data_IF_302069647621
#
_entry.id   IF_302069647621
#
_cell.length_a   1.000
_cell.length_b   1.000
_cell.length_c   1.000
_cell.angle_alpha   90.00
_cell.angle_beta   90.00
_cell.angle_gamma   90.00
#
_symmetry.space_group_name_H-M   'P 1'
#
loop_
_entity.id
_entity.type
_entity.pdbx_description
1 polymer ?
#
# COMPACT_ATOMS: atom_id res chain seq x y z
N UNK A 1 6.97 23.18 -6.53
CA UNK A 1 5.48 22.56 -6.51
C UNK A 1 5.42 21.27 -5.21
N UNK A 2 4.72 21.14 -4.84
CA UNK A 2 4.30 21.28 -3.37
C UNK A 2 4.48 19.07 -3.61
N UNK A 3 5.21 18.33 -2.93
CA UNK A 3 5.57 16.55 -3.23
C UNK A 3 4.25 16.33 -2.01
N UNK A 4 3.95 14.72 -1.80
CA UNK A 4 3.37 14.27 -0.40
C UNK A 4 1.76 13.74 -1.20
N UNK A 5 1.07 12.55 -0.65
CA UNK A 5 -0.21 12.01 -1.38
C UNK A 5 -0.55 11.42 -0.21
N UNK A 6 0.35 11.12 1.03
CA UNK A 6 0.35 10.01 2.17
C UNK A 6 -0.40 10.37 3.22
N UNK A 7 -0.97 10.88 3.43
CA UNK A 7 -1.63 12.01 4.54
C UNK A 7 -2.95 11.61 5.02
N UNK A 8 -2.86 11.98 7.23
CA UNK A 8 -4.03 12.23 7.55
C UNK A 8 -3.82 13.01 8.49
N UNK A 9 -5.05 13.57 9.21
CA UNK A 9 -5.08 15.09 10.07
C UNK A 9 -6.32 14.68 11.00
N UNK A 10 -6.29 16.57 11.04
CA UNK A 10 -7.11 16.71 11.92
C UNK A 10 -8.21 17.45 11.12
N UNK A 11 -9.91 17.38 11.28
CA UNK A 11 -11.05 18.32 10.79
C UNK A 11 -10.41 19.55 11.75
N UNK A 12 -10.00 21.04 11.20
CA UNK A 12 -10.17 21.91 12.08
C UNK A 12 -11.24 23.09 11.62
N UNK A 13 -11.92 22.78 10.10
CA UNK A 13 -12.92 23.25 9.92
C UNK A 13 -13.43 22.80 8.96
N UNK A 14 -15.31 22.97 8.65
CA UNK A 14 -16.51 22.33 7.84
C UNK A 14 -16.42 23.37 7.09
N UNK A 15 -16.57 22.99 5.60
CA UNK A 15 -17.31 23.96 4.60
C UNK A 15 -19.14 23.74 4.80
N UNK A 16 -20.22 24.30 3.69
CA UNK A 16 -21.07 23.70 3.77
C UNK A 16 -21.50 22.57 3.19
N UNK A 17 -22.56 21.76 3.53
CA UNK A 17 -22.81 20.26 3.22
C UNK A 17 -22.11 19.43 3.61
N UNK A 18 -20.92 19.02 4.26
CA UNK A 18 -20.28 18.29 5.49
C UNK A 18 -21.51 18.07 6.19
N UNK A 19 -22.11 17.03 5.90
CA UNK A 19 -22.71 16.20 6.94
C UNK A 19 -22.35 14.85 7.60
N UNK A 20 -21.09 14.48 7.20
CA UNK A 20 -20.63 12.77 7.90
C UNK A 20 -19.37 13.57 8.90
N UNK A 21 -18.71 14.50 8.63
CA UNK A 21 -17.86 15.06 9.50
C UNK A 21 -17.68 15.71 10.13
N UNK A 22 -17.05 16.16 11.38
CA UNK A 22 -17.22 17.38 12.73
C UNK A 22 -15.51 17.92 12.78
N UNK A 23 -15.63 18.78 13.11
CA UNK A 23 -14.11 19.44 13.89
C UNK A 23 -14.09 18.49 14.98
N UNK A 24 -12.46 18.00 14.87
CA UNK A 24 -12.11 17.15 16.00
C UNK A 24 -12.15 15.95 15.83
N UNK A 25 -12.54 15.56 14.52
CA UNK A 25 -11.99 14.03 13.66
C UNK A 25 -11.26 13.99 13.29
N UNK A 26 -10.04 12.70 13.43
CA UNK A 26 -9.07 12.40 12.64
C UNK A 26 -9.43 11.52 11.39
N UNK A 27 -8.71 12.16 10.14
CA UNK A 27 -9.37 11.51 9.29
C UNK A 27 -8.15 10.92 8.14
N UNK A 28 -8.18 10.08 7.29
CA UNK A 28 -7.08 9.93 6.20
C UNK A 28 -7.51 10.08 4.76
N UNK A 29 -6.77 10.56 3.93
CA UNK A 29 -7.43 11.21 2.80
C UNK A 29 -7.35 10.18 1.54
N UNK A 30 -8.03 9.83 0.84
CA UNK A 30 -7.90 9.33 -0.46
C UNK A 30 -7.24 10.26 -1.62
N UNK A 31 -6.36 10.08 -1.87
CA UNK A 31 -5.22 11.28 -2.85
C UNK A 31 -5.69 12.02 -4.08
N UNK A 32 -6.23 10.64 -4.69
CA UNK A 32 -7.36 10.67 -5.87
C UNK A 32 -8.49 11.22 -6.22
N UNK A 33 -8.90 12.70 -6.22
CA UNK A 33 -9.93 12.81 -6.53
C UNK A 33 -10.68 12.95 -7.84
N UNK A 34 -11.94 12.03 -8.31
CA UNK A 34 -12.44 11.50 -8.63
C UNK A 34 -13.62 12.68 -9.69
N UNK A 35 -14.21 12.16 -10.87
CA UNK A 35 -15.10 12.71 -11.49
C UNK A 35 -16.49 12.16 -11.15
N UNK A 36 -16.69 11.02 -10.32
CA UNK A 36 -17.90 10.33 -9.87
C UNK A 36 -18.92 10.29 -11.05
N UNK A 37 -18.18 10.29 -12.38
CA UNK A 37 -19.34 10.30 -13.03
C UNK A 37 -19.21 9.28 -14.34
N UNK A 38 -17.72 8.80 -14.78
CA UNK A 38 -17.28 7.83 -15.61
C UNK A 38 -17.84 6.73 -15.32
N UNK A 39 -17.63 5.97 -16.24
CA UNK A 39 -17.70 4.51 -15.81
C UNK A 39 -17.26 3.68 -14.83
N UNK A 40 -16.05 3.85 -15.02
CA UNK A 40 -14.83 3.57 -13.50
C UNK A 40 -15.72 3.99 -12.60
N UNK A 41 -15.79 5.34 -12.20
CA UNK A 41 -16.34 5.46 -10.93
C UNK A 41 -17.49 4.79 -10.58
N UNK A 42 -19.01 4.82 -11.41
CA UNK A 42 -20.17 4.34 -11.50
C UNK A 42 -20.25 3.09 -11.31
N UNK A 43 -18.93 2.12 -11.84
CA UNK A 43 -18.82 0.25 -11.44
C UNK A 43 -18.01 0.15 -10.37
N UNK A 44 -17.21 1.55 -9.42
CA UNK A 44 -16.35 1.28 -8.15
C UNK A 44 -15.19 0.75 -8.40
N UNK A 45 -14.78 0.71 -9.56
CA UNK A 45 -13.56 1.30 -9.91
C UNK A 45 -12.96 2.65 -10.38
N UNK A 46 -13.02 3.22 -9.25
CA UNK A 46 -12.89 5.02 -9.20
C UNK A 46 -11.14 5.38 -9.17
N UNK A 47 -10.76 4.59 -9.03
CA UNK A 47 -8.94 4.33 -8.71
C UNK A 47 -8.61 4.56 -10.57
N UNK A 48 -9.17 4.02 -11.47
CA UNK A 48 -9.19 4.12 -12.92
C UNK A 48 -9.82 5.40 -13.52
N UNK A 49 -10.75 6.14 -12.71
CA UNK A 49 -11.03 7.05 -13.36
C UNK A 49 -9.68 8.21 -14.35
N UNK A 50 -10.22 8.45 -15.55
CA UNK A 50 -9.42 9.05 -16.56
C UNK A 50 -8.93 10.27 -16.09
N UNK A 51 -9.98 11.06 -15.03
CA UNK A 51 -10.10 12.94 -15.20
C UNK A 51 -9.69 12.67 -13.41
N UNK A 52 -9.03 11.61 -12.97
CA UNK A 52 -8.77 11.67 -11.31
C UNK A 52 -7.57 12.51 -11.66
N UNK A 53 -7.65 13.62 -10.39
CA UNK A 53 -6.71 14.64 -9.67
C UNK A 53 -5.99 14.48 -8.70
N UNK A 54 -4.85 13.61 -8.45
CA UNK A 54 -3.79 13.03 -7.93
C UNK A 54 -3.19 14.10 -7.29
N UNK A 55 -3.04 14.12 -5.74
CA UNK A 55 -2.18 14.79 -5.63
C UNK A 55 -0.66 14.53 -5.37
N UNK A 56 0.05 15.71 -5.51
CA UNK A 56 1.26 15.50 -5.76
C UNK A 56 1.86 15.02 -7.21
N UNK A 57 0.81 14.82 -8.08
CA UNK A 57 1.06 14.61 -9.82
C UNK A 57 0.85 15.89 -10.38
N UNK A 58 1.46 16.34 -11.13
CA UNK A 58 1.29 17.73 -11.58
C UNK A 58 0.36 17.63 -12.78
N UNK A 59 -0.38 18.70 -12.60
CA UNK A 59 -0.18 19.83 -12.15
C UNK A 59 -0.70 19.59 -10.29
N UNK A 60 -1.61 19.29 -9.84
CA UNK A 60 -1.90 18.79 -8.88
C UNK A 60 -0.80 18.79 -7.45
N UNK A 61 -1.48 19.99 -6.87
CA UNK A 61 -0.09 20.02 -5.61
C UNK A 61 -0.26 18.76 -4.54
N UNK A 62 0.82 18.23 -3.24
CA UNK A 62 0.68 17.42 -2.39
C UNK A 62 -0.27 17.96 -1.25
N UNK A 63 0.38 17.31 -0.49
CA UNK A 63 0.01 17.72 1.02
C UNK A 63 0.86 17.47 2.56
N UNK A 64 2.04 18.32 1.77
CA UNK A 64 3.37 18.73 2.74
C UNK A 64 2.76 20.21 3.16
N UNK A 65 1.81 20.18 3.48
CA UNK A 65 1.32 21.50 4.19
C UNK A 65 0.70 21.64 5.56
N UNK A 66 0.36 22.51 5.92
CA UNK A 66 0.06 22.31 7.56
C UNK A 66 -1.80 22.32 7.37
N UNK A 67 -2.49 22.84 6.72
CA UNK A 67 -3.55 22.69 6.23
C UNK A 67 -3.98 22.84 5.13
N UNK A 68 -5.03 21.50 4.48
CA UNK A 68 -5.82 21.42 3.06
C UNK A 68 -6.81 21.35 3.47
N UNK A 69 -7.55 21.88 2.17
CA UNK A 69 -8.65 21.62 1.88
C UNK A 69 -8.95 20.58 0.88
N UNK A 70 -10.30 19.69 1.18
CA UNK A 70 -9.93 18.39 0.92
C UNK A 70 -12.33 18.19 0.72
N UNK A 71 -12.31 17.38 -0.29
CA UNK A 71 -14.01 16.48 -0.16
C UNK A 71 -14.18 15.60 0.73
N UNK A 72 -15.24 16.20 1.60
CA UNK A 72 -15.53 15.11 2.48
C UNK A 72 -15.75 13.61 1.95
N UNK A 73 -16.01 12.78 0.89
CA UNK A 73 -15.80 11.83 0.09
C UNK A 73 -14.59 11.11 0.18
N UNK A 74 -13.55 11.98 -0.25
CA UNK A 74 -12.21 11.55 0.10
C UNK A 74 -11.49 11.37 1.32
N UNK A 75 -12.65 11.40 2.77
CA UNK A 75 -12.07 11.79 3.91
C UNK A 75 -12.74 10.81 4.98
N UNK A 76 -11.55 9.69 5.26
CA UNK A 76 -12.11 8.59 5.66
C UNK A 76 -11.68 8.63 7.05
N UNK A 77 -12.98 8.52 8.11
CA UNK A 77 -12.83 8.95 9.43
C UNK A 77 -11.66 7.89 10.06
N UNK A 78 -10.70 7.79 11.00
CA UNK A 78 -10.09 6.82 11.67
C UNK A 78 -10.62 6.79 12.85
N UNK A 79 -10.41 5.23 13.31
CA UNK A 79 -11.02 4.66 14.58
C UNK A 79 -10.13 5.81 16.17
N UNK A 80 -10.81 5.75 17.06
CA UNK A 80 -10.07 6.55 17.78
C UNK A 80 -9.03 6.14 18.30
N UNK A 81 -8.47 4.94 18.41
CA UNK A 81 -7.58 4.24 18.91
C UNK A 81 -6.39 4.68 17.77
N UNK A 82 -6.74 4.87 16.60
CA UNK A 82 -5.59 5.29 15.68
C UNK A 82 -5.02 7.00 16.07
N UNK A 83 -3.80 6.67 15.37
CA UNK A 83 -3.14 8.25 15.47
C UNK A 83 -3.40 8.42 14.00
N UNK A 84 -3.00 9.65 13.66
CA UNK A 84 -3.19 10.68 12.53
C UNK A 84 -1.36 10.10 11.99
N UNK A 85 -0.49 9.56 12.13
CA UNK A 85 0.55 9.00 11.67
C UNK A 85 0.47 7.69 11.40
N UNK A 86 -0.32 6.84 11.91
CA UNK A 86 -0.62 5.54 11.69
C UNK A 86 -2.09 5.55 10.07
N UNK A 87 -2.67 6.78 10.72
CA UNK A 87 -3.54 6.93 9.41
C UNK A 87 -3.24 7.67 8.09
N UNK A 88 -2.18 7.90 7.78
CA UNK A 88 -0.97 8.45 7.02
C UNK A 88 -0.51 6.89 6.04
N UNK A 89 -0.41 6.00 7.01
CA UNK A 89 0.23 5.04 6.64
C UNK A 89 -1.17 4.17 5.81
N UNK A 90 -2.35 4.31 5.92
CA UNK A 90 -3.60 3.41 5.39
C UNK A 90 -3.68 3.72 3.80
N UNK A 91 -2.73 4.99 2.91
CA UNK A 91 -2.66 4.80 1.74
C UNK A 91 -1.59 3.61 1.18
N UNK A 92 -0.46 4.09 1.69
CA UNK A 92 0.63 2.85 0.57
C UNK A 92 0.17 1.30 1.41
N UNK A 93 -0.70 1.19 2.42
CA UNK A 93 -1.23 0.17 2.57
C UNK A 93 -2.76 -0.73 1.62
N UNK A 94 -3.05 0.40 1.21
CA UNK A 94 -4.23 -0.21 0.00
C UNK A 94 -3.68 -0.23 -1.08
N UNK A 95 -2.08 0.05 -1.13
CA UNK A 95 -1.46 -0.10 -2.77
C UNK A 95 -1.20 -1.90 -1.97
N UNK A 96 -0.39 -2.48 -1.00
CA UNK A 96 -0.49 -4.05 -0.46
C UNK A 96 -1.33 -4.55 -0.67
N UNK A 97 -2.55 -3.65 -0.21
CA UNK A 97 -4.13 -4.88 -0.30
C UNK A 97 -4.83 -5.07 -1.72
N UNK A 98 -4.31 -4.08 -2.43
CA UNK A 98 -4.82 -4.05 -3.92
C UNK A 98 -4.42 -4.83 -4.59
N UNK A 99 -2.95 -4.97 -4.34
CA UNK A 99 -1.94 -5.80 -5.45
C UNK A 99 -2.22 -7.74 -4.43
N UNK A 100 -2.28 -7.30 -3.31
CA UNK A 100 -2.70 -8.58 -2.74
C UNK A 100 -4.25 -9.40 -3.51
N UNK A 101 -4.77 -8.39 -3.48
CA UNK A 101 -6.09 -9.01 -4.81
C UNK A 101 -6.15 -9.02 -6.00
N UNK A 102 -5.15 -8.63 -6.81
CA UNK A 102 -5.00 -8.70 -7.97
C UNK A 102 -3.94 -9.82 -8.15
N UNK A 103 -3.10 -10.28 -7.29
CA UNK A 103 -2.51 -11.19 -7.12
C UNK A 103 -3.21 -12.72 -7.30
N UNK A 104 -4.59 -12.38 -6.71
CA UNK A 104 -5.46 -13.26 -6.34
C UNK A 104 -5.03 -14.32 -5.18
N UNK A 105 -4.41 -13.74 -4.26
CA UNK A 105 -3.80 -14.75 -3.29
C UNK A 105 -4.52 -15.61 -2.36
N UNK A 106 -4.66 -16.71 -2.39
CA UNK A 106 -5.64 -17.51 -1.73
C UNK A 106 -4.84 -18.25 -0.11
N UNK A 107 -5.85 -18.71 0.76
CA UNK A 107 -5.43 -19.26 1.83
C UNK A 107 -4.44 -20.25 1.88
N UNK A 108 -3.20 -20.59 2.06
CA UNK A 108 -2.50 -21.76 2.05
C UNK A 108 -0.96 -21.31 0.92
N UNK A 109 -1.29 -20.53 0.17
CA UNK A 109 -0.31 -19.90 -1.07
C UNK A 109 1.00 -19.76 -0.46
N UNK A 110 1.85 -20.16 -1.08
CA UNK A 110 3.70 -19.55 -0.82
C UNK A 110 3.45 -18.09 -1.95
N UNK A 111 3.55 -17.30 -0.98
CA UNK A 111 3.85 -16.12 -1.89
C UNK A 111 5.57 -15.40 -1.70
N UNK A 112 6.00 -14.80 -2.65
CA UNK A 112 6.91 -14.33 -2.60
C UNK A 112 7.11 -12.73 -3.39
N UNK A 113 7.88 -11.97 -2.27
CA UNK A 113 8.12 -10.65 -2.45
C UNK A 113 9.29 -10.46 -2.59
N UNK A 114 9.68 -9.30 -4.02
CA UNK A 114 11.17 -9.49 -4.48
C UNK A 114 11.35 -7.54 -4.00
N UNK A 115 11.99 -7.47 -2.93
CA UNK A 115 12.17 -6.08 -2.35
C UNK A 115 11.47 -6.05 -0.98
N UNK A 116 11.90 -5.34 -0.08
CA UNK A 116 11.66 -5.04 1.35
C UNK A 116 11.56 -3.75 2.03
N UNK A 117 11.40 -2.75 0.81
CA UNK A 117 10.84 -1.72 1.00
C UNK A 117 9.42 -1.39 1.62
N UNK A 118 8.91 0.16 1.25
CA UNK A 118 7.69 0.19 2.04
C UNK A 118 6.45 -0.81 1.65
N UNK A 119 6.63 -1.08 0.29
CA UNK A 119 5.13 -1.09 -0.53
C UNK A 119 5.83 -2.65 -0.61
N UNK A 120 6.80 -3.29 -0.67
CA UNK A 120 6.87 -4.76 -0.19
C UNK A 120 6.51 -5.01 1.07
N UNK A 121 6.72 -4.33 2.34
CA UNK A 121 6.71 -4.85 3.91
C UNK A 121 4.94 -4.62 3.82
N UNK A 122 3.97 -3.37 3.29
CA UNK A 122 2.92 -3.31 3.14
C UNK A 122 2.12 -4.45 2.37
N UNK A 123 2.74 -4.78 1.25
CA UNK A 123 2.39 -6.63 0.57
C UNK A 123 2.14 -7.64 1.32
N UNK A 124 3.67 -8.02 1.74
CA UNK A 124 3.82 -8.30 3.32
C UNK A 124 2.32 -8.59 4.15
N UNK A 125 1.96 -7.78 4.65
CA UNK A 125 0.79 -7.77 5.48
C UNK A 125 -0.56 -7.69 5.24
N UNK A 126 -0.39 -7.60 3.61
CA UNK A 126 -1.71 -8.20 3.13
C UNK A 126 -1.98 -9.18 2.48
N UNK A 127 -0.83 -9.77 2.20
CA UNK A 127 -0.57 -11.51 1.63
C UNK A 127 -1.29 -12.25 3.03
N UNK A 128 -0.66 -11.86 4.19
CA UNK A 128 -0.79 -12.60 5.39
C UNK A 128 -2.45 -12.01 6.02
N UNK A 129 -2.99 -11.09 5.79
CA UNK A 129 -4.15 -10.92 6.16
C UNK A 129 -5.22 -11.59 4.99
N UNK A 130 -4.87 -11.94 3.94
CA UNK A 130 -5.56 -12.98 2.90
C UNK A 130 -5.83 -14.47 3.13
N UNK A 131 -4.44 -14.86 4.03
CA UNK A 131 -4.23 -16.35 4.16
C UNK A 131 -2.85 -17.04 4.16
N UNK A 132 -2.02 -16.15 2.98
CA UNK A 132 -1.13 -16.85 2.67
C UNK A 132 -0.49 -17.94 3.85
N UNK A 133 -0.14 -19.13 3.18
CA UNK A 133 0.24 -20.06 4.05
C UNK A 133 2.03 -20.11 3.90
N UNK A 134 3.03 -19.31 3.31
CA UNK A 134 3.90 -19.22 3.17
C UNK A 134 4.84 -17.86 3.10
N UNK A 135 4.96 -16.81 3.58
CA UNK A 135 5.90 -15.65 3.29
C UNK A 135 6.77 -15.57 2.39
N UNK A 136 7.59 -15.22 1.62
CA UNK A 136 9.10 -15.43 1.20
C UNK A 136 9.29 -14.22 0.83
N UNK A 137 10.29 -13.36 1.53
CA UNK A 137 10.48 -11.52 1.01
C UNK A 137 11.98 -12.00 0.58
N UNK A 138 12.44 -11.02 -0.36
CA UNK A 138 13.95 -10.80 -0.85
C UNK A 138 14.33 -10.03 -0.85
N UNK A 139 15.62 -9.36 -0.95
CA UNK A 139 16.12 -7.82 -0.53
C UNK A 139 17.81 -7.84 -0.71
N UNK A 140 18.41 -6.68 -0.73
CA UNK A 140 19.56 -6.68 -0.83
C UNK A 140 20.06 -5.94 0.87
N UNK A 141 19.34 -5.81 1.39
CA UNK A 141 19.53 -4.87 2.59
C UNK A 141 19.13 -5.98 3.60
N UNK A 142 20.00 -6.56 4.32
CA UNK A 142 19.46 -6.67 5.79
C UNK A 142 18.74 -6.40 6.65
N UNK A 143 19.16 -4.49 6.91
CA UNK A 143 18.01 -4.17 8.12
C UNK A 143 16.57 -4.12 7.50
N UNK A 144 16.50 -4.43 6.40
CA UNK A 144 15.16 -4.04 5.62
C UNK A 144 14.25 -5.59 5.69
N UNK A 145 15.17 -6.95 5.64
CA UNK A 145 15.13 -8.49 6.11
C UNK A 145 14.15 -8.45 7.15
N UNK A 146 15.61 -8.21 8.22
CA UNK A 146 15.48 -8.33 9.79
C UNK A 146 13.61 -7.38 10.00
N UNK A 147 13.54 -6.25 9.26
CA UNK A 147 11.46 -5.48 9.54
C UNK A 147 10.64 -6.45 9.07
N UNK A 148 10.94 -7.07 7.40
CA UNK A 148 10.19 -8.13 7.19
C UNK A 148 10.11 -9.28 8.29
N UNK A 149 11.17 -9.70 8.75
CA UNK A 149 10.31 -10.57 9.50
C UNK A 149 10.20 -10.23 11.14
N UNK A 150 10.63 -9.43 11.85
CA UNK A 150 9.68 -8.70 12.39
C UNK A 150 8.07 -8.97 12.21
N UNK A 151 7.76 -8.29 11.02
CA UNK A 151 6.51 -8.32 10.51
C UNK A 151 5.78 -9.46 9.94
N UNK A 152 6.57 -10.43 10.22
CA UNK A 152 5.94 -11.70 10.18
C UNK A 152 6.53 -12.39 9.01
N UNK A 153 7.49 -12.24 7.87
CA UNK A 153 7.80 -13.01 7.08
C UNK A 153 8.47 -14.66 7.23
N UNK A 154 8.05 -15.65 6.73
CA UNK A 154 7.82 -17.04 7.07
C UNK A 154 9.62 -17.16 6.92
N UNK A 155 10.66 -16.26 5.95
CA UNK A 155 11.63 -16.75 5.36
C UNK A 155 12.10 -15.36 4.51
N UNK A 156 13.51 -15.31 4.60
CA UNK A 156 14.27 -13.67 3.80
C UNK A 156 15.25 -14.31 3.99
N UNK A 157 14.99 -13.96 1.99
CA UNK A 157 16.28 -13.96 1.02
C UNK A 157 17.46 -12.54 0.85
N UNK A 158 18.71 -12.64 1.32
CA UNK A 158 19.42 -11.79 0.88
C UNK A 158 19.91 -11.99 -0.55
N UNK A 159 19.21 -11.33 -1.58
CA UNK A 159 19.83 -11.54 -2.83
C UNK A 159 21.30 -11.36 -3.48
N UNK A 160 21.85 -10.45 -2.31
CA UNK A 160 23.48 -9.80 -2.71
C UNK A 160 24.06 -10.95 -2.34
N UNK A 161 23.69 -12.12 -1.28
CA UNK A 161 24.74 -13.10 -0.27
C UNK A 161 24.27 -14.39 -1.69
N UNK A 162 23.11 -14.37 -1.59
CA UNK A 162 23.15 -16.34 -1.98
C UNK A 162 21.73 -15.91 -3.37
N UNK A 163 21.91 -17.17 -4.02
CA UNK A 163 21.04 -17.12 -5.56
C UNK A 163 19.37 -17.03 -4.97
N UNK A 164 18.35 -16.96 -5.19
CA UNK A 164 17.47 -16.49 -5.09
C UNK A 164 16.62 -17.79 -5.32
N UNK A 165 16.71 -17.95 -6.62
CA UNK A 165 16.09 -19.54 -6.93
C UNK A 165 16.59 -20.46 -6.65
N UNK A 166 17.66 -20.96 -6.47
CA UNK A 166 18.46 -22.30 -5.60
C UNK A 166 17.67 -21.67 -3.81
N UNK A 167 17.59 -20.77 -3.30
CA UNK A 167 16.96 -20.43 -1.61
C UNK A 167 15.33 -21.12 -1.88
N UNK A 168 15.14 -20.61 -3.01
CA UNK A 168 13.36 -20.51 -3.22
C UNK A 168 13.19 -21.95 -3.40
N UNK A 169 13.86 -22.78 -4.35
CA UNK A 169 13.73 -24.31 -4.35
C UNK A 169 14.02 -25.51 -3.53
N UNK A 170 15.25 -24.67 -2.38
CA UNK A 170 15.52 -25.21 -1.17
C UNK A 170 13.82 -24.88 0.03
N UNK A 171 13.56 -24.07 0.20
CA UNK A 171 12.60 -23.72 0.59
C UNK A 171 11.18 -24.15 0.62
N UNK A 172 10.60 -24.31 -0.99
CA UNK A 172 9.14 -24.63 -1.13
C UNK A 172 9.35 -26.45 -2.03
N UNK A 173 10.65 -26.84 -1.62
CA UNK A 173 11.12 -28.12 -2.26
C UNK A 173 10.71 -28.32 -3.72
N UNK A 174 11.40 -27.26 -4.65
CA UNK A 174 11.39 -26.87 -5.95
C UNK A 174 10.30 -26.16 -6.42
N UNK A 175 8.90 -26.11 -5.56
CA UNK A 175 7.77 -25.97 -6.52
C UNK A 175 7.74 -24.37 -6.75
N UNK A 176 8.44 -23.36 -6.06
CA UNK A 176 8.61 -22.32 -6.37
C UNK A 176 7.29 -21.98 -5.30
N UNK A 177 7.30 -20.37 -6.08
CA UNK A 177 6.19 -19.68 -5.66
C UNK A 177 4.37 -19.52 -5.94
N UNK A 178 3.46 -19.42 -5.34
CA UNK A 178 2.16 -19.58 -5.99
C UNK A 178 2.17 -18.02 -6.80
N UNK A 179 2.46 -17.47 -6.10
CA UNK A 179 2.26 -15.43 -6.35
C UNK A 179 3.53 -15.14 -5.98
N UNK A 180 4.10 -14.26 -6.81
CA UNK A 180 5.26 -13.26 -6.92
C UNK A 180 4.88 -11.84 -6.97
N UNK A 181 5.25 -11.08 -5.94
CA UNK A 181 5.07 -9.41 -6.58
C UNK A 181 6.52 -9.05 -6.23
N UNK A 182 6.46 -8.41 -7.58
CA UNK A 182 7.83 -6.81 -7.64
C UNK A 182 7.45 -5.89 -7.28
N UNK A 183 8.43 -5.32 -6.29
CA UNK A 183 8.32 -4.11 -5.47
C UNK A 183 9.86 -3.80 -5.44
N UNK A 184 10.43 -4.04 -5.77
CA UNK A 184 12.24 -3.66 -5.84
C UNK A 184 12.41 -2.53 -7.39
N UNK A 185 11.26 -2.34 -7.97
CA UNK A 185 11.63 -1.75 -9.47
C UNK A 185 12.50 -1.72 -9.91
N UNK A 186 13.11 -2.88 -10.03
CA UNK A 186 14.59 -3.54 -10.52
C UNK A 186 14.35 -4.34 -11.86
N UNK A 187 15.02 -3.76 -13.47
CA UNK A 187 14.93 -4.99 -14.27
C UNK A 187 15.69 -6.00 -14.16
N UNK A 188 16.54 -6.45 -12.89
CA UNK A 188 16.54 -7.62 -12.37
C UNK A 188 15.94 -8.32 -11.76
N UNK A 189 14.98 -7.72 -10.95
CA UNK A 189 13.93 -8.80 -10.57
C UNK A 189 12.62 -8.96 -11.40
N UNK A 190 12.56 -8.26 -12.53
CA UNK A 190 11.72 -8.62 -13.18
C UNK A 190 11.97 -9.56 -14.65
N UNK A 191 13.01 -9.70 -14.61
CA UNK A 191 13.80 -10.81 -15.73
C UNK A 191 13.69 -12.19 -14.91
#
# INVERSE_FOLDING_TARGET
FMLGHECAGTVVKIGPGVENLKVGDKVALEPGITCGQCEFCKSGHYNLCPDVQFLATPPVQGCYEEYIAFPENMCFKLPENMSTMEGALIEPLSVGFYAAEQGDVHVGDTVVILGSGCIGLVTLLACKAHGAGRTIVADLVDARLDKAKELGADYVINSGKSDILEELKKITGGRGGDVVFETAGSPVTIA
#
